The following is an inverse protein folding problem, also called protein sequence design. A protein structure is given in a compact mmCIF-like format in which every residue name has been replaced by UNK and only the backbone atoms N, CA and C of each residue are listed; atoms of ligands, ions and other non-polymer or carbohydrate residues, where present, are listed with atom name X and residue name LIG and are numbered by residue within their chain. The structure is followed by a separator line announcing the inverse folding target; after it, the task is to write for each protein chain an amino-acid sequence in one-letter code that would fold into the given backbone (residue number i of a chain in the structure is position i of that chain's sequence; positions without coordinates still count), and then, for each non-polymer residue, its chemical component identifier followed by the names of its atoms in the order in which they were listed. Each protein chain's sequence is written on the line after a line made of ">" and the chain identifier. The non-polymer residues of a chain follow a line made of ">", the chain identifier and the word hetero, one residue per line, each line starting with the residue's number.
data_IF_105156289974
#
_entry.id   IF_105156289974
#
_cell.length_a   1.000
_cell.length_b   1.000
_cell.length_c   1.000
_cell.angle_alpha   90.00
_cell.angle_beta   90.00
_cell.angle_gamma   90.00
#
_symmetry.space_group_name_H-M   'P 1'
#
loop_
_entity.id
_entity.type
_entity.pdbx_description
1 polymer ?
#
# COMPACT_ATOMS: atom_id res chain seq x y z
N UNK A 1 69.15 0.65 -36.85
CA UNK A 1 67.68 0.17 -36.95
C UNK A 1 67.69 -1.08 -36.29
N UNK A 2 67.16 -1.11 -35.13
CA UNK A 2 67.07 -2.30 -34.57
C UNK A 2 65.87 -2.20 -33.44
N UNK A 3 64.56 -2.95 -33.91
CA UNK A 3 63.46 -2.96 -33.05
C UNK A 3 63.28 -4.31 -32.38
N UNK A 4 63.48 -3.82 -30.66
CA UNK A 4 62.92 -4.51 -29.80
C UNK A 4 61.52 -5.01 -29.44
N UNK A 5 60.58 -5.57 -29.19
CA UNK A 5 59.46 -6.18 -29.27
C UNK A 5 58.65 -6.80 -27.73
N UNK A 6 58.30 -6.12 -27.16
CA UNK A 6 57.49 -6.41 -26.42
C UNK A 6 56.91 -5.69 -24.99
N UNK A 7 56.13 -4.94 -24.80
CA UNK A 7 55.06 -5.12 -23.80
C UNK A 7 53.66 -4.29 -24.00
N UNK A 8 52.86 -4.52 -23.75
CA UNK A 8 51.41 -3.73 -23.61
C UNK A 8 51.13 -3.71 -22.40
N UNK A 9 51.82 -2.71 -21.59
CA UNK A 9 50.88 -3.23 -20.25
C UNK A 9 49.72 -1.98 -20.17
N UNK A 10 48.70 -2.51 -21.20
CA UNK A 10 47.29 -2.35 -20.52
C UNK A 10 46.79 -2.79 -19.46
N UNK A 11 47.42 -1.97 -18.24
CA UNK A 11 46.85 -1.52 -16.96
C UNK A 11 45.61 -1.46 -17.09
N UNK A 12 44.49 -1.95 -17.58
CA UNK A 12 42.72 -1.80 -16.99
C UNK A 12 42.81 -1.24 -16.21
N UNK A 13 42.57 0.30 -15.64
CA UNK A 13 42.53 0.47 -14.68
C UNK A 13 41.06 0.19 -15.01
N UNK A 14 40.38 -0.72 -13.86
CA UNK A 14 39.09 -0.99 -13.20
C UNK A 14 39.05 0.43 -12.83
N UNK A 15 38.21 1.30 -13.60
CA UNK A 15 37.27 2.80 -12.38
C UNK A 15 36.17 1.59 -12.39
N UNK A 16 36.48 1.37 -10.90
CA UNK A 16 34.85 1.21 -10.21
C UNK A 16 34.36 1.62 -10.18
N UNK A 17 33.26 1.53 -11.14
CA UNK A 17 31.91 2.06 -11.24
C UNK A 17 31.11 2.13 -9.60
N UNK A 18 31.83 3.14 -8.40
CA UNK A 18 31.46 3.07 -7.66
C UNK A 18 30.00 3.52 -7.31
N UNK A 19 29.05 2.77 -7.46
CA UNK A 19 28.09 3.35 -7.59
C UNK A 19 27.55 4.27 -6.62
N UNK A 20 26.70 5.39 -7.05
CA UNK A 20 26.76 6.59 -6.15
C UNK A 20 25.46 6.05 -4.78
N UNK A 21 25.64 5.72 -3.93
CA UNK A 21 24.69 5.47 -3.28
C UNK A 21 24.25 6.45 -2.46
N UNK A 22 22.95 7.14 -3.30
CA UNK A 22 21.83 8.35 -3.14
C UNK A 22 21.65 7.66 -2.06
N UNK A 23 21.81 8.44 -0.24
CA UNK A 23 21.11 8.43 0.69
C UNK A 23 20.58 8.98 0.82
N UNK A 24 19.12 8.33 0.71
CA UNK A 24 17.88 8.62 0.41
C UNK A 24 17.04 9.50 1.99
N UNK A 25 16.59 10.49 2.13
CA UNK A 25 16.36 11.44 3.78
C UNK A 25 15.43 10.07 4.54
N UNK A 26 16.12 10.17 5.37
CA UNK A 26 15.66 9.57 6.88
C UNK A 26 14.07 10.12 7.43
N UNK A 27 13.30 10.02 6.60
CA UNK A 27 11.93 9.94 6.04
C UNK A 27 11.34 8.75 6.01
N UNK A 28 11.15 8.20 7.01
CA UNK A 28 10.23 6.78 6.77
C UNK A 28 9.28 6.85 5.60
N UNK A 29 9.70 6.15 5.22
CA UNK A 29 8.62 5.69 3.77
C UNK A 29 7.26 5.51 3.96
N UNK A 30 6.10 6.13 3.33
CA UNK A 30 4.67 5.82 3.88
C UNK A 30 4.79 4.11 3.43
N UNK A 31 5.36 3.47 2.96
CA UNK A 31 5.61 2.00 2.73
C UNK A 31 6.16 1.11 3.75
N UNK A 32 7.25 1.77 4.12
CA UNK A 32 7.43 1.37 5.59
C UNK A 32 6.99 1.28 6.47
N UNK A 33 5.92 2.26 6.90
CA UNK A 33 5.32 2.46 8.06
C UNK A 33 4.01 1.34 7.89
N UNK A 34 3.22 0.84 6.48
CA UNK A 34 2.58 0.53 6.21
C UNK A 34 3.03 -0.95 6.00
N UNK A 35 4.02 -1.05 5.92
CA UNK A 35 4.24 -2.72 5.99
C UNK A 35 4.33 -3.27 7.49
N UNK A 36 4.65 -2.12 8.74
CA UNK A 36 4.88 -2.26 10.15
C UNK A 36 3.66 -2.68 10.11
N UNK A 37 2.87 -2.17 9.62
CA UNK A 37 1.31 -2.56 10.25
C UNK A 37 0.12 -3.23 9.66
N UNK A 38 0.75 -4.12 9.04
CA UNK A 38 0.51 -5.39 8.08
C UNK A 38 0.03 -6.72 9.16
N UNK A 39 0.74 -6.55 10.30
CA UNK A 39 0.32 -7.69 11.31
C UNK A 39 -0.81 -7.16 11.96
N UNK A 40 -0.94 -6.07 12.22
CA UNK A 40 -2.15 -5.50 12.89
C UNK A 40 -3.37 -5.95 12.02
N UNK A 41 -3.37 -5.30 10.50
CA UNK A 41 -4.34 -5.47 9.60
C UNK A 41 -4.24 -6.83 9.75
N UNK A 42 -3.75 -7.77 9.66
CA UNK A 42 -3.86 -9.15 9.29
C UNK A 42 -4.47 -10.07 10.88
N UNK A 43 -4.19 -9.42 11.82
CA UNK A 43 -4.44 -9.92 13.27
C UNK A 43 -6.47 -9.37 12.85
N UNK A 44 -6.58 -8.45 12.31
CA UNK A 44 -7.81 -7.90 12.35
C UNK A 44 -8.85 -8.70 11.52
N UNK A 45 -8.05 -8.93 10.44
CA UNK A 45 -8.62 -9.52 9.59
C UNK A 45 -9.25 -11.10 10.20
N UNK A 46 -7.86 -11.57 10.67
CA UNK A 46 -8.04 -12.86 10.92
C UNK A 46 -9.29 -13.30 12.01
N UNK A 47 -9.32 -12.39 12.64
CA UNK A 47 -10.23 -12.14 13.76
C UNK A 47 -11.77 -12.21 13.24
N UNK A 48 -12.24 -12.05 11.85
CA UNK A 48 -13.44 -11.73 11.57
C UNK A 48 -13.53 -13.18 10.15
N UNK A 49 -12.26 -13.58 9.86
CA UNK A 49 -12.43 -14.80 9.02
C UNK A 49 -12.36 -15.77 9.73
N UNK A 50 -12.28 -15.98 10.66
CA UNK A 50 -11.47 -17.65 11.57
C UNK A 50 -10.90 -18.43 10.83
N UNK A 51 -10.05 -17.98 9.54
CA UNK A 51 -9.68 -18.89 8.58
C UNK A 51 -7.97 -18.16 8.30
N UNK A 52 -6.96 -18.90 8.63
CA UNK A 52 -5.59 -18.72 8.19
C UNK A 52 -5.51 -18.31 6.85
N UNK A 53 -5.67 -18.86 5.83
CA UNK A 53 -5.41 -18.63 4.99
C UNK A 53 -6.38 -17.82 4.23
N UNK A 54 -7.27 -17.59 4.35
CA UNK A 54 -8.15 -16.58 3.74
C UNK A 54 -7.86 -15.13 4.67
N UNK A 55 -7.26 -15.05 5.79
CA UNK A 55 -6.70 -13.88 6.31
C UNK A 55 -5.52 -13.78 6.12
N UNK A 56 -4.41 -14.48 5.45
CA UNK A 56 -3.29 -14.27 4.94
C UNK A 56 -3.49 -13.39 2.90
N UNK A 57 -4.14 -14.46 2.56
CA UNK A 57 -4.97 -13.86 1.03
C UNK A 57 -5.38 -12.29 1.21
N UNK A 58 -6.22 -11.93 1.79
CA UNK A 58 -7.50 -10.62 2.08
C UNK A 58 -5.96 -9.36 2.60
N UNK A 59 -5.02 -10.09 3.06
CA UNK A 59 -4.12 -8.91 4.41
C UNK A 59 -2.83 -8.83 2.70
N UNK A 60 -3.15 -9.53 2.04
CA UNK A 60 -1.97 -8.98 0.57
C UNK A 60 -2.73 -8.37 -0.35
N UNK A 61 -4.39 -9.01 -0.49
CA UNK A 61 -5.47 -7.83 -1.35
C UNK A 61 -5.13 -6.69 -0.71
N UNK A 62 -5.03 -6.15 0.76
CA UNK A 62 -5.28 -5.04 1.79
C UNK A 62 -3.95 -4.51 0.80
N UNK A 63 -2.49 -4.84 1.15
CA UNK A 63 -1.55 -4.05 0.72
C UNK A 63 -1.77 -4.38 -0.54
N UNK A 64 -1.80 -4.94 -2.10
CA UNK A 64 -2.04 -4.51 -2.85
C UNK A 64 -2.55 -2.91 -3.45
N UNK A 65 -3.98 -3.37 -2.59
CA UNK A 65 -5.11 -1.97 -3.07
C UNK A 65 -4.49 -1.20 -2.71
N UNK A 66 -3.73 -0.90 -0.87
CA UNK A 66 -3.50 0.05 -0.55
C UNK A 66 -2.52 0.60 -0.62
N UNK A 67 -1.06 -0.03 -0.90
CA UNK A 67 0.03 0.81 -0.50
C UNK A 67 0.80 1.37 -2.24
N UNK A 68 0.30 1.24 -3.01
CA UNK A 68 0.53 2.20 -4.29
C UNK A 68 0.10 3.53 -3.82
N UNK A 69 -1.27 3.68 -3.49
CA UNK A 69 -2.13 5.09 -3.27
C UNK A 69 -1.70 5.77 -2.02
N UNK A 70 -0.57 5.22 -1.26
CA UNK A 70 -0.20 5.90 -0.15
C UNK A 70 0.58 7.30 -0.30
N UNK A 71 -0.10 8.50 0.20
CA UNK A 71 0.66 10.10 0.22
C UNK A 71 2.05 9.42 0.67
N UNK A 72 2.78 10.21 -0.04
CA UNK A 72 4.04 10.23 0.75
C UNK A 72 3.86 11.83 2.08
N UNK A 73 4.80 11.20 3.11
CA UNK A 73 4.65 12.59 4.12
C UNK A 73 3.42 12.20 4.97
N UNK A 74 2.75 11.30 4.68
CA UNK A 74 1.52 10.75 5.62
C UNK A 74 1.70 10.58 7.21
N UNK A 75 1.23 11.09 7.62
CA UNK A 75 1.17 10.68 9.11
C UNK A 75 1.10 9.16 9.27
N UNK A 76 1.45 8.25 9.81
CA UNK A 76 1.25 7.26 10.81
C UNK A 76 0.00 6.74 10.86
N UNK A 77 -0.70 7.52 11.91
CA UNK A 77 -2.04 7.06 11.84
C UNK A 77 -3.14 7.27 10.76
N UNK A 78 -2.93 8.17 10.01
CA UNK A 78 -3.42 8.35 8.46
C UNK A 78 -3.36 7.19 7.61
N UNK A 79 -2.18 6.65 7.57
CA UNK A 79 -1.81 5.29 6.86
C UNK A 79 -2.55 4.26 7.46
N UNK A 80 -2.38 4.11 8.90
CA UNK A 80 -3.07 2.85 9.37
C UNK A 80 -4.63 3.42 9.21
N UNK A 81 -4.98 3.99 9.54
CA UNK A 81 -6.56 4.68 9.28
C UNK A 81 -7.41 3.49 8.01
N UNK A 82 -6.26 4.36 6.78
CA UNK A 82 -6.26 3.91 5.25
C UNK A 82 -6.60 2.64 4.67
N UNK A 83 -5.22 1.84 5.70
CA UNK A 83 -5.49 0.50 5.74
C UNK A 83 -6.18 -0.33 6.35
N UNK A 84 -6.86 0.00 7.51
CA UNK A 84 -8.16 -0.38 8.29
C UNK A 84 -9.32 -0.30 7.13
N UNK A 85 -9.27 0.86 6.55
CA UNK A 85 -10.39 1.34 5.88
C UNK A 85 -10.90 0.29 4.34
N UNK A 86 -9.25 -0.14 3.80
CA UNK A 86 -9.17 -0.62 2.58
C UNK A 86 -9.55 -2.56 3.35
N UNK A 87 -8.97 -2.77 4.52
CA UNK A 87 -9.52 -3.88 5.02
C UNK A 87 -11.06 -4.63 5.63
N UNK A 88 -11.83 -3.12 5.85
CA UNK A 88 -13.00 -3.43 6.13
C UNK A 88 -13.86 -3.85 4.34
N UNK A 89 -13.28 -2.53 3.07
CA UNK A 89 -14.04 -3.07 2.06
C UNK A 89 -13.48 -4.04 1.49
N UNK A 90 -12.31 -4.77 1.41
CA UNK A 90 -12.07 -6.24 1.43
C UNK A 90 -13.13 -7.02 1.83
N UNK A 91 -12.73 -7.03 3.14
CA UNK A 91 -14.02 -8.24 4.31
C UNK A 91 -15.28 -8.12 3.50
N UNK A 92 -15.96 -6.58 3.36
CA UNK A 92 -17.07 -6.85 2.39
C UNK A 92 -17.29 -7.82 1.49
N UNK A 93 -16.91 -7.38 0.51
CA UNK A 93 -16.57 -7.52 -1.10
C UNK A 93 -16.24 -9.45 -0.82
N UNK A 94 -15.18 -9.85 0.14
CA UNK A 94 -15.21 -10.95 0.70
C UNK A 94 -16.31 -11.66 0.70
N UNK A 95 -17.26 -11.41 1.88
CA UNK A 95 -18.15 -12.04 2.43
C UNK A 95 -19.17 -11.64 1.15
N UNK A 96 -19.75 -10.49 0.99
CA UNK A 96 -20.32 -10.90 -1.13
C UNK A 96 -20.66 -11.50 -1.58
N UNK A 97 -19.38 -11.68 -2.38
CA UNK A 97 -18.81 -13.23 -2.65
C UNK A 97 -19.18 -14.26 -2.41
N UNK A 98 -18.82 -14.69 -1.30
CA UNK A 98 -19.08 -16.33 -0.65
C UNK A 98 -20.60 -16.56 -0.25
N UNK A 99 -21.24 -15.14 -0.06
CA UNK A 99 -22.75 -15.16 -0.04
C UNK A 99 -23.58 -15.04 -1.33
N UNK A 100 -23.18 -15.45 -2.40
CA UNK A 100 -24.06 -15.45 -3.49
C UNK A 100 -24.40 -13.52 -3.80
N UNK A 101 -23.83 -12.75 -3.29
CA UNK A 101 -24.38 -11.62 -2.94
C UNK A 101 -23.85 -10.66 -3.73
N UNK A 102 -24.72 -9.47 -4.69
CA UNK A 102 -24.38 -9.16 -5.99
C UNK A 102 -23.55 -7.88 -5.05
N UNK A 103 -22.48 -7.31 -5.50
CA UNK A 103 -21.75 -6.48 -5.44
C UNK A 103 -22.24 -5.04 -6.36
N UNK A 104 -22.94 -5.58 -7.22
CA UNK A 104 -23.83 -4.18 -8.05
C UNK A 104 -24.14 -3.18 -7.40
N UNK A 105 -23.49 -1.99 -7.93
CA UNK A 105 -23.70 -0.36 -7.36
C UNK A 105 -23.81 0.12 -6.09
N UNK A 106 -23.28 0.45 -4.84
CA UNK A 106 -23.56 1.48 -4.22
C UNK A 106 -24.43 2.47 -5.18
N UNK A 107 -25.90 2.23 -5.16
CA UNK A 107 -26.23 4.29 -5.46
C UNK A 107 -26.14 5.38 -4.83
N UNK A 108 -25.59 6.12 -5.83
CA UNK A 108 -25.26 7.60 -5.23
C UNK A 108 -26.71 8.26 -4.31
N UNK A 109 -27.49 7.19 -3.64
CA UNK A 109 -28.55 7.85 -3.01
C UNK A 109 -28.65 7.73 -1.72
N UNK A 110 -27.00 7.93 -1.14
CA UNK A 110 -26.70 8.60 -0.14
C UNK A 110 -27.33 10.26 -0.29
N UNK A 111 -28.57 10.23 -0.04
CA UNK A 111 -28.96 11.74 -0.03
C UNK A 111 -28.50 12.16 1.88
N UNK A 112 -28.25 13.38 1.91
CA UNK A 112 -27.67 13.99 2.45
C UNK A 112 -28.62 14.79 3.14
N UNK A 113 -29.03 14.20 4.30
CA UNK A 113 -30.61 14.70 4.72
C UNK A 113 -30.04 15.80 5.21
N UNK A 114 -30.49 17.11 3.94
CA UNK A 114 -30.80 18.56 4.30
C UNK A 114 -31.49 18.64 5.45
N UNK A 115 -31.01 19.47 6.47
CA UNK A 115 -32.17 19.11 7.52
C UNK A 115 -32.96 20.46 6.83
N UNK A 116 -34.24 20.54 6.78
CA UNK A 116 -35.23 21.09 6.50
C UNK A 116 -35.29 22.19 7.57
N UNK A 117 -35.04 23.13 7.15
CA UNK A 117 -35.14 24.05 8.18
C UNK A 117 -36.62 24.38 8.50
N UNK A 118 -36.69 24.56 9.90
CA UNK A 118 -38.79 24.86 10.17
C UNK A 118 -39.40 25.81 8.86
N UNK A 119 -40.69 25.45 8.65
CA UNK A 119 -41.24 26.66 7.69
C UNK A 119 -41.78 27.60 8.48
N UNK A 120 -41.31 28.86 7.99
CA UNK A 120 -41.66 30.49 8.17
C UNK A 120 -42.75 30.22 8.27
N UNK A 121 -43.71 30.38 9.59
CA UNK A 121 -45.08 30.95 9.64
C UNK A 121 -45.20 32.64 8.72
N UNK A 122 -46.10 32.50 8.08
CA UNK A 122 -46.96 33.99 7.63
C UNK A 122 -47.50 34.86 8.85
#
# INVERSE_FOLDING_TARGET
>A
MTLDPRSPNDSAASSEDSGEVVELPNATRATDIALDELELVYAFIYARVGNRADAEDLTQQVAMKAIPRLRQGAPASAIRGYLFATARSVLGAFWSTRLGLSQAELHEDLAMAVPQGPPSDE
#
